data_IF_992002184944
#
_entry.id   IF_992002184944
#
_cell.length_a   1.000
_cell.length_b   1.000
_cell.length_c   1.000
_cell.angle_alpha   90.00
_cell.angle_beta   90.00
_cell.angle_gamma   90.00
#
_symmetry.space_group_name_H-M   'P 1'
#
loop_
_entity.id
_entity.type
_entity.pdbx_description
1 polymer ?
#
# COMPACT_ATOMS: atom_id res chain seq x y z
N UNK A 1 25.64 -0.38 2.12
CA UNK A 1 24.19 -0.77 1.64
C UNK A 1 23.80 0.56 0.97
N UNK A 2 22.48 0.49 0.06
CA UNK A 2 22.21 1.76 -0.64
C UNK A 2 21.01 2.23 -0.15
N UNK A 3 20.60 2.97 0.99
CA UNK A 3 19.53 3.50 1.75
C UNK A 3 18.91 4.55 1.24
N UNK A 4 19.11 5.38 -0.32
CA UNK A 4 18.34 5.83 -1.14
C UNK A 4 17.73 5.32 -2.20
N UNK A 5 16.63 5.42 -2.41
CA UNK A 5 15.69 4.84 -3.45
C UNK A 5 15.75 6.15 -4.93
N UNK A 6 16.29 5.64 -5.70
CA UNK A 6 16.47 6.81 -7.13
C UNK A 6 15.03 6.94 -7.22
N UNK A 7 15.17 7.92 -7.62
CA UNK A 7 13.58 8.62 -8.66
C UNK A 7 14.22 9.07 -9.77
N UNK A 8 13.07 8.46 -11.09
CA UNK A 8 14.10 8.91 -12.19
C UNK A 8 12.50 9.11 -12.83
N UNK A 9 12.87 10.46 -13.45
CA UNK A 9 12.24 11.58 -14.11
C UNK A 9 11.14 12.20 -13.38
N UNK A 10 11.64 11.99 -12.00
CA UNK A 10 10.09 12.32 -11.07
C UNK A 10 9.34 11.53 -10.97
N UNK A 11 9.20 10.33 -11.28
CA UNK A 11 8.13 9.74 -11.00
C UNK A 11 8.31 8.66 -9.41
N UNK A 12 8.06 9.38 -8.31
CA UNK A 12 7.94 8.61 -7.07
C UNK A 12 7.13 7.58 -7.17
N UNK A 13 6.30 7.50 -7.93
CA UNK A 13 5.18 5.96 -7.82
C UNK A 13 5.80 5.09 -8.31
N UNK A 14 6.25 5.03 -9.56
CA UNK A 14 6.85 4.41 -10.52
C UNK A 14 8.61 3.66 -9.49
N UNK A 15 8.90 4.59 -8.67
CA UNK A 15 9.96 4.20 -7.69
C UNK A 15 9.52 3.78 -6.40
N UNK A 16 8.73 3.75 -6.28
CA UNK A 16 8.19 2.90 -5.13
C UNK A 16 7.49 1.47 -5.32
N UNK A 17 6.65 1.52 -6.57
CA UNK A 17 6.35 -0.07 -7.23
C UNK A 17 7.69 -0.66 -7.80
N UNK A 18 8.62 -0.14 -7.85
CA UNK A 18 9.87 -0.56 -8.08
C UNK A 18 10.28 -1.57 -7.21
N UNK A 19 10.39 -0.49 -5.91
CA UNK A 19 10.67 -1.19 -4.81
C UNK A 19 9.78 -2.09 -4.37
N UNK A 20 8.74 -2.09 -4.27
CA UNK A 20 7.73 -3.06 -3.73
C UNK A 20 7.81 -4.54 -4.72
N UNK A 21 8.24 -3.99 -5.86
CA UNK A 21 8.08 -5.36 -6.74
C UNK A 21 9.94 -6.14 -6.38
N UNK A 22 10.70 -5.44 -6.43
CA UNK A 22 11.88 -6.13 -5.82
C UNK A 22 11.71 -7.18 -4.48
N UNK A 23 10.93 -6.67 -3.40
CA UNK A 23 10.75 -6.97 -2.12
C UNK A 23 10.50 -8.60 -2.48
N UNK A 24 9.10 -8.82 -3.57
CA UNK A 24 8.49 -9.88 -3.94
C UNK A 24 9.85 -10.67 -4.49
N UNK A 25 10.10 -10.37 -5.70
CA UNK A 25 10.88 -11.02 -6.36
C UNK A 25 12.37 -11.60 -5.40
N UNK A 26 12.83 -10.83 -4.60
CA UNK A 26 13.99 -11.35 -4.08
C UNK A 26 13.64 -11.96 -3.15
N UNK A 27 12.03 -12.15 -2.43
CA UNK A 27 11.66 -13.68 -1.58
C UNK A 27 11.53 -12.57 -0.28
N UNK A 28 12.04 -11.51 0.06
CA UNK A 28 11.95 -11.23 1.59
C UNK A 28 10.72 -11.23 2.18
N UNK A 29 9.84 -11.09 1.55
CA UNK A 29 8.18 -10.96 1.18
C UNK A 29 7.70 -12.62 0.14
N UNK A 30 7.04 -12.74 0.77
CA UNK A 30 5.80 -13.58 0.00
C UNK A 30 4.59 -13.34 -0.67
N UNK A 31 4.57 -11.90 0.24
CA UNK A 31 2.69 -11.34 -0.46
C UNK A 31 2.96 -10.40 0.35
N UNK A 32 2.49 -9.21 -0.36
CA UNK A 32 2.42 -8.09 0.21
C UNK A 32 0.71 -7.28 -0.03
N UNK A 33 0.56 -6.51 1.26
CA UNK A 33 -1.26 -6.33 1.67
C UNK A 33 -0.51 -4.39 1.11
N UNK A 34 -0.80 -3.72 0.32
CA UNK A 34 -0.46 -2.72 -0.39
C UNK A 34 -2.13 -1.83 -1.10
N UNK A 35 -2.36 -0.70 -0.83
CA UNK A 35 -3.07 -0.11 -1.79
C UNK A 35 -3.06 -0.47 -3.14
N UNK A 36 -4.11 -0.54 -3.68
CA UNK A 36 -3.92 -1.18 -5.23
C UNK A 36 -4.76 -0.58 -5.98
N UNK A 37 -5.08 0.45 -6.97
CA UNK A 37 -5.44 0.98 -7.89
C UNK A 37 -6.43 -0.36 -8.85
N UNK A 38 -8.06 0.02 -8.70
CA UNK A 38 -8.72 -0.89 -9.20
C UNK A 38 -9.07 -0.48 -10.47
N UNK A 39 -9.78 -1.72 -11.44
CA UNK A 39 -9.97 -1.69 -13.27
C UNK A 39 -11.43 0.16 -13.19
N UNK A 40 -11.75 -0.20 -12.00
CA UNK A 40 -12.73 1.02 -11.52
C UNK A 40 -12.46 2.56 -11.34
N UNK A 41 -10.83 2.85 -11.31
CA UNK A 41 -10.44 3.37 -10.47
C UNK A 41 -10.44 3.88 -9.35
N UNK A 42 -10.62 3.24 -8.73
CA UNK A 42 -10.91 3.84 -6.74
C UNK A 42 -9.58 2.87 -6.54
N UNK A 43 -9.02 2.57 -5.01
CA UNK A 43 -8.81 2.60 -4.30
C UNK A 43 -8.67 1.40 -3.46
N UNK A 44 -8.15 0.32 -3.27
CA UNK A 44 -8.52 -0.60 -2.43
C UNK A 44 -7.43 -1.31 -1.82
N UNK A 45 -7.40 -1.41 -0.95
CA UNK A 45 -6.32 -2.78 0.19
C UNK A 45 -6.10 -3.86 -0.94
N UNK A 46 -5.14 -4.78 -1.53
CA UNK A 46 -5.05 -6.28 -1.77
C UNK A 46 -4.06 -6.61 -0.99
N UNK A 47 -3.95 -7.90 -1.30
CA UNK A 47 -3.12 -9.06 -1.20
C UNK A 47 -2.28 -9.32 -2.05
N UNK A 48 -0.89 -9.12 -2.59
CA UNK A 48 -0.38 -9.19 -3.85
C UNK A 48 0.62 -10.14 -3.79
N UNK A 49 0.78 -11.21 -4.37
CA UNK A 49 1.52 -12.68 -4.50
C UNK A 49 2.31 -12.08 -5.87
N UNK A 50 2.06 -12.33 -6.95
CA UNK A 50 1.98 -11.30 -8.23
C UNK A 50 3.11 -10.43 -8.08
N UNK A 51 4.48 -9.92 -8.42
CA UNK A 51 5.18 -9.17 -8.69
C UNK A 51 4.88 -8.52 -9.73
N UNK A 52 4.15 -9.01 -10.89
CA UNK A 52 3.95 -8.37 -12.48
C UNK A 52 2.86 -7.35 -11.76
N UNK A 53 1.37 -7.49 -11.04
CA UNK A 53 0.56 -6.78 -10.28
C UNK A 53 0.85 -5.60 -10.05
N UNK A 54 2.01 -5.36 -9.38
CA UNK A 54 2.50 -3.74 -8.30
C UNK A 54 2.56 -2.76 -9.18
N UNK A 55 2.49 -2.81 -10.51
CA UNK A 55 2.34 -1.93 -10.97
C UNK A 55 1.25 -1.16 -11.52
N UNK A 56 0.00 -1.84 -10.44
CA UNK A 56 -1.28 -1.13 -10.06
C UNK A 56 -1.04 -0.68 -8.39
N UNK A 57 -0.07 -0.63 -7.99
CA UNK A 57 -0.02 -0.49 -6.76
C UNK A 57 0.15 1.57 -6.45
N UNK A 58 -0.89 1.53 -5.78
CA UNK A 58 -0.55 3.21 -5.37
C UNK A 58 -0.94 3.53 -3.86
N UNK A 59 0.30 3.49 -2.83
CA UNK A 59 0.45 3.50 -2.07
C UNK A 59 -0.07 5.39 -1.45
N UNK A 60 0.42 5.98 -2.41
CA UNK A 60 0.50 7.57 -2.68
C UNK A 60 -1.10 8.25 -3.23
N UNK A 61 -1.71 7.39 -3.04
CA UNK A 61 -3.15 8.44 -3.48
C UNK A 61 -3.77 9.19 -2.49
N UNK A 62 -4.23 10.13 -2.09
CA UNK A 62 -4.48 10.62 -1.08
C UNK A 62 -6.02 10.24 -0.55
N UNK A 63 -6.91 8.91 -0.41
CA UNK A 63 -7.56 8.48 -0.15
C UNK A 63 -7.66 7.14 0.68
N UNK A 64 -8.56 7.17 1.78
CA UNK A 64 -8.65 5.67 2.66
C UNK A 64 -10.20 5.35 2.47
N UNK A 65 -10.34 4.53 1.75
CA UNK A 65 -12.02 3.88 2.10
C UNK A 65 -12.18 2.92 3.14
N UNK A 66 -11.19 2.25 3.04
CA UNK A 66 -10.73 1.76 4.66
C UNK A 66 -9.54 1.45 5.65
N UNK A 67 -9.27 1.50 6.95
CA UNK A 67 -8.25 1.40 7.43
C UNK A 67 -7.73 -0.04 6.96
N UNK A 68 -6.49 -0.24 6.55
CA UNK A 68 -5.91 -1.75 5.88
C UNK A 68 -5.32 -2.43 7.54
N UNK A 69 -5.91 -1.91 8.49
CA UNK A 69 -4.89 -2.32 9.72
C UNK A 69 -5.58 -3.65 10.44
N UNK A 70 -7.12 -3.48 10.15
CA UNK A 70 -7.80 -4.30 10.77
C UNK A 70 -7.57 -5.89 9.42
N UNK A 71 -6.77 -5.37 7.91
CA UNK A 71 -6.59 -6.63 7.28
C UNK A 71 -5.64 -7.16 7.79
N UNK A 72 -4.44 -6.11 7.78
CA UNK A 72 -2.80 -6.66 8.40
C UNK A 72 -3.13 -7.47 9.76
N UNK A 73 -3.58 -7.12 10.93
CA UNK A 73 -3.91 -7.87 12.11
C UNK A 73 -4.56 -9.26 11.54
N UNK A 74 -5.71 -9.24 10.65
CA UNK A 74 -6.01 -10.98 10.36
C UNK A 74 -5.11 -11.67 9.64
N UNK A 75 -4.42 -11.00 9.12
CA UNK A 75 -3.01 -11.60 8.62
C UNK A 75 -1.87 -12.29 9.00
N UNK A 76 -1.76 -11.32 9.96
CA UNK A 76 -0.73 -11.80 11.19
C UNK A 76 -1.14 -12.82 12.20
N UNK A 77 -2.05 -13.13 12.40
CA UNK A 77 -2.86 -14.54 13.70
C UNK A 77 -2.89 -15.32 12.81
N UNK A 78 -3.24 -15.72 11.55
CA UNK A 78 -3.22 -16.64 10.82
C UNK A 78 -2.22 -17.72 10.12
N UNK A 79 -2.20 -18.94 10.59
CA UNK A 79 -1.30 -20.22 10.27
C UNK A 79 -2.07 -21.16 9.13
N UNK A 80 -0.96 -21.87 8.15
CA UNK A 80 0.41 -21.06 8.31
C UNK A 80 0.63 -19.98 7.79
N UNK A 81 2.33 -19.27 8.39
CA UNK A 81 2.16 -18.26 7.89
C UNK A 81 3.29 -17.84 7.09
N UNK A 82 3.44 -17.13 5.70
CA UNK A 82 3.77 -16.28 4.56
C UNK A 82 4.61 -15.25 5.64
N UNK A 83 5.41 -15.09 4.81
CA UNK A 83 6.45 -13.64 5.01
C UNK A 83 5.67 -12.57 3.84
N UNK A 84 4.76 -11.86 5.55
CA UNK A 84 3.52 -11.05 4.58
C UNK A 84 4.57 -9.52 4.89
N UNK A 85 4.78 -8.77 4.12
CA UNK A 85 4.79 -7.49 3.81
C UNK A 85 3.72 -6.23 4.06
N UNK A 86 3.26 -5.40 4.54
CA UNK A 86 2.03 -4.25 4.58
C UNK A 86 2.69 -3.37 4.59
N UNK A 87 1.98 -2.67 3.57
CA UNK A 87 2.69 -1.07 3.22
C UNK A 87 1.06 -0.49 3.92
N UNK A 88 1.59 0.44 4.77
CA UNK A 88 0.26 1.13 5.68
C UNK A 88 1.12 2.50 5.75
N UNK A 89 -0.16 3.40 5.69
CA UNK A 89 -0.16 4.83 6.57
C UNK A 89 0.24 4.83 7.66
N UNK A 90 1.24 6.03 8.40
CA UNK A 90 1.20 6.40 9.81
C UNK A 90 0.02 6.43 10.79
N UNK A 91 -1.31 6.34 10.39
CA UNK A 91 -2.70 6.53 11.06
C UNK A 91 -3.06 5.15 11.10
N UNK A 92 -2.50 4.00 9.77
CA UNK A 92 -2.87 2.86 9.73
C UNK A 92 -2.24 1.99 10.91
N UNK A 93 -0.68 2.16 10.46
CA UNK A 93 0.08 1.73 11.67
C UNK A 93 0.09 1.85 13.21
N UNK A 94 -0.55 3.19 13.34
CA UNK A 94 -1.16 3.02 14.64
C UNK A 94 -2.15 2.45 14.99
N UNK A 95 -3.39 2.34 14.31
CA UNK A 95 -4.11 1.42 14.40
C UNK A 95 -3.82 0.01 14.61
N UNK A 96 -3.24 -0.32 13.57
CA UNK A 96 -2.52 -1.77 14.02
C UNK A 96 -1.65 -1.96 15.61
N UNK A 97 -0.92 -1.08 15.77
CA UNK A 97 -0.10 -0.92 16.82
C UNK A 97 -1.23 -1.28 18.13
N UNK A 98 -2.45 -0.67 18.37
CA UNK A 98 -3.62 -0.63 19.36
C UNK A 98 -4.59 -2.07 18.83
N UNK A 99 -4.52 -2.74 17.91
CA UNK A 99 -4.79 -3.86 17.51
C UNK A 99 -4.00 -5.05 18.65
N UNK A 100 -2.52 -4.98 18.18
CA UNK A 100 -1.39 -5.97 19.42
C UNK A 100 -1.91 -5.83 20.38
N UNK A 101 -2.21 -4.26 20.92
CA UNK A 101 -2.71 -4.19 22.60
C UNK A 101 -3.82 -5.23 22.98
N UNK A 102 -4.91 -5.44 22.03
CA UNK A 102 -5.82 -5.82 21.83
C UNK A 102 -5.67 -7.20 21.52
N UNK A 103 -4.44 -7.71 21.03
CA UNK A 103 -4.34 -9.12 21.15
C UNK A 103 -4.67 -9.50 19.98
N UNK A 104 -5.62 -8.92 18.88
CA UNK A 104 -5.88 -8.77 17.71
C UNK A 104 -4.96 -8.52 16.68
N UNK A 105 -3.49 -8.63 16.66
CA UNK A 105 -2.68 -8.41 15.66
C UNK A 105 -1.56 -9.34 16.47
N UNK A 106 -0.44 -9.76 15.51
CA UNK A 106 1.38 -9.62 15.93
C UNK A 106 1.82 -8.95 14.55
N UNK A 107 2.68 -7.81 15.50
CA UNK A 107 3.67 -6.90 14.62
C UNK A 107 4.95 -7.70 14.15
N UNK A 108 5.05 -9.09 15.07
CA UNK A 108 6.11 -9.76 14.90
C UNK A 108 6.18 -10.30 13.73
N UNK A 109 5.00 -11.01 12.98
CA UNK A 109 4.76 -11.84 12.25
C UNK A 109 4.53 -11.23 10.53
N UNK A 110 4.31 -9.57 10.97
CA UNK A 110 5.04 -8.83 9.60
C UNK A 110 6.22 -7.85 9.28
N UNK A 111 6.38 -7.79 7.79
CA UNK A 111 7.02 -6.75 7.72
C UNK A 111 6.60 -5.66 7.53
N UNK A 112 6.69 -4.91 8.14
CA UNK A 112 6.05 -3.46 8.40
C UNK A 112 6.77 -2.58 7.16
N UNK A 113 6.10 -2.03 6.61
CA UNK A 113 6.56 -0.93 5.37
C UNK A 113 5.12 0.37 5.55
N UNK A 114 6.07 1.41 6.05
CA UNK A 114 5.17 3.20 6.34
C UNK A 114 5.69 4.22 5.09
N UNK A 115 5.05 4.82 5.21
CA UNK A 115 5.00 5.70 4.74
C UNK A 115 4.46 6.94 4.95
N UNK A 116 4.63 8.62 4.83
CA UNK A 116 4.47 9.94 5.45
C UNK A 116 3.26 10.26 4.49
N UNK A 117 2.31 10.68 5.27
CA UNK A 117 1.06 11.21 4.68
C UNK A 117 0.40 11.44 5.32
N UNK A 118 0.16 13.35 4.48
CA UNK A 118 0.21 14.39 4.59
C UNK A 118 -1.56 14.40 4.89
N UNK A 119 -2.31 13.33 4.58
CA UNK A 119 -3.83 13.49 4.82
C UNK A 119 -4.48 12.57 3.64
N UNK A 120 -5.80 12.68 4.40
CA UNK A 120 -6.78 11.44 3.40
C UNK A 120 -7.82 12.65 3.15
N UNK A 121 -8.48 12.15 1.64
CA UNK A 121 -9.68 13.51 1.52
C UNK A 121 -10.79 11.78 1.04
N UNK A 122 -12.26 12.42 1.50
CA UNK A 122 -13.03 11.02 1.39
C UNK A 122 -13.14 10.37 -0.30
N UNK A 123 -13.85 8.91 -0.59
CA UNK A 123 -13.80 8.28 -1.71
C UNK A 123 -14.55 9.35 -2.61
N UNK A 124 -15.64 10.17 -2.21
CA UNK A 124 -16.44 11.02 -3.42
C UNK A 124 -15.23 12.34 -3.68
N UNK A 125 -14.51 12.88 -3.13
CA UNK A 125 -13.70 13.72 -3.19
C UNK A 125 -12.57 13.48 -4.50
N UNK A 126 -12.08 11.76 -4.10
CA UNK A 126 -10.94 11.33 -4.96
C UNK A 126 -11.77 10.87 -6.14
N UNK A 127 -12.96 10.95 -6.05
CA UNK A 127 -13.40 10.09 -7.40
C UNK A 127 -13.46 11.25 -8.11
N UNK A 128 -13.68 12.32 -7.62
CA UNK A 128 -14.46 13.72 -8.53
C UNK A 128 -12.74 13.53 -9.37
N UNK A 129 -11.99 14.13 -8.26
CA UNK A 129 -10.54 14.65 -8.55
C UNK A 129 -9.84 13.82 -9.75
N UNK A 130 -10.19 12.52 -10.04
CA UNK A 130 -9.83 11.21 -10.31
C UNK A 130 -10.33 11.24 -11.76
N UNK A 131 -11.63 11.31 -11.98
CA UNK A 131 -12.40 11.79 -12.82
C UNK A 131 -12.29 13.13 -14.08
N UNK A 132 -12.09 13.82 -13.26
CA UNK A 132 -11.25 15.80 -13.79
C UNK A 132 -10.09 15.43 -14.36
N UNK A 133 -9.28 14.69 -13.94
CA UNK A 133 -7.46 14.23 -15.06
C UNK A 133 -8.00 13.24 -15.75
N UNK A 134 -8.70 12.79 -16.44
CA UNK A 134 -9.08 12.02 -17.22
C UNK A 134 -9.46 12.37 -18.42
N UNK A 135 -10.24 13.90 -18.10
CA UNK A 135 -10.38 15.06 -19.13
C UNK A 135 -9.49 15.91 -19.46
N UNK A 136 -8.26 16.00 -18.91
CA UNK A 136 -7.19 16.96 -19.12
C UNK A 136 -5.55 16.42 -19.68
N UNK A 137 -5.76 15.23 -20.49
CA UNK A 137 -4.72 14.41 -21.36
C UNK A 137 -5.03 14.30 -22.71
N UNK A 138 -5.59 15.67 -23.30
CA UNK A 138 -6.06 16.10 -24.61
C UNK A 138 -5.21 17.89 -24.49
N UNK A 139 -4.30 18.12 -24.96
CA UNK A 139 -3.89 19.20 -25.33
C UNK A 139 -2.36 20.09 -24.51
N UNK A 140 -1.10 18.66 -25.77
CA UNK A 140 -0.72 19.76 -25.66
C UNK A 140 -0.43 19.82 -27.17
#
# INVERSE_FOLDING_TARGET
MKTILPVENGDVLAAIQGFLRKLLEAGVVEALLTPMRTPAGTIAPALVCDPALLFAADPLAPVLPVNAATLAGKLSVKEPRARVGVVLRACELRALVELTKLQQANLGSLTLITIDCAGTCSVPAYQRATASTKGQEIRL
#
